data_IF_312503139485
#
_entry.id   IF_312503139485
#
_cell.length_a   1.000
_cell.length_b   1.000
_cell.length_c   1.000
_cell.angle_alpha   90.00
_cell.angle_beta   90.00
_cell.angle_gamma   90.00
#
_symmetry.space_group_name_H-M   'P 1'
#
loop_
_entity.id
_entity.type
_entity.pdbx_description
1 polymer ?
#
# COMPACT_ATOMS: atom_id res chain seq x y z
N UNK A 1 -27.49 -63.78 26.13
CA UNK A 1 -27.03 -62.67 25.58
C UNK A 1 -27.84 -61.78 25.22
N UNK A 2 -28.17 -60.84 24.72
CA UNK A 2 -29.12 -59.71 23.94
C UNK A 2 -28.38 -58.58 22.94
N UNK A 3 -28.90 -58.25 21.61
CA UNK A 3 -28.21 -57.86 21.00
C UNK A 3 -29.41 -56.32 20.67
N UNK A 4 -28.65 -55.34 20.95
CA UNK A 4 -29.01 -54.45 21.15
C UNK A 4 -28.86 -53.14 20.46
N UNK A 5 -29.58 -52.67 19.28
CA UNK A 5 -29.07 -51.78 18.75
C UNK A 5 -29.23 -50.24 18.98
N UNK A 6 -28.63 -49.68 18.99
CA UNK A 6 -28.40 -48.30 19.49
C UNK A 6 -28.96 -47.29 18.16
N UNK A 7 -30.12 -46.52 18.52
CA UNK A 7 -30.49 -45.74 17.33
C UNK A 7 -29.99 -44.31 17.65
N UNK A 8 -29.69 -43.58 18.64
CA UNK A 8 -29.32 -42.00 18.77
C UNK A 8 -27.67 -41.94 19.69
N UNK A 9 -28.04 -43.19 20.73
CA UNK A 9 -27.09 -42.69 21.48
C UNK A 9 -25.79 -43.78 20.92
N UNK A 10 -24.76 -43.32 21.48
CA UNK A 10 -23.18 -43.96 21.35
C UNK A 10 -23.12 -44.95 22.24
N UNK A 11 -22.60 -46.28 22.10
CA UNK A 11 -22.65 -47.60 22.75
C UNK A 11 -21.65 -47.19 23.63
N UNK A 12 -20.74 -46.93 23.56
CA UNK A 12 -19.67 -46.79 24.53
C UNK A 12 -19.80 -45.47 25.96
N UNK A 13 -20.55 -44.18 25.80
CA UNK A 13 -21.39 -43.93 26.13
C UNK A 13 -22.19 -44.27 27.44
N UNK A 14 -23.32 -44.94 26.10
CA UNK A 14 -24.26 -46.00 27.00
C UNK A 14 -23.48 -47.28 27.90
N UNK A 15 -22.69 -47.56 27.66
CA UNK A 15 -21.95 -48.50 28.38
C UNK A 15 -21.63 -48.24 29.85
N UNK A 16 -21.06 -46.65 29.79
CA UNK A 16 -20.23 -46.05 30.87
C UNK A 16 -21.57 -45.97 32.20
N UNK A 17 -22.62 -45.09 31.75
CA UNK A 17 -24.12 -44.83 32.35
C UNK A 17 -25.07 -45.96 32.90
N UNK A 18 -24.53 -47.58 32.40
CA UNK A 18 -25.08 -48.76 32.42
C UNK A 18 -24.46 -49.66 33.40
N UNK A 19 -23.01 -49.47 33.54
CA UNK A 19 -22.13 -50.08 34.37
C UNK A 19 -22.45 -50.14 35.94
N UNK A 20 -22.82 -49.51 36.38
CA UNK A 20 -23.20 -49.13 38.00
C UNK A 20 -24.79 -49.94 38.02
N UNK A 21 -25.41 -50.40 36.89
CA UNK A 21 -26.66 -50.97 37.02
C UNK A 21 -26.50 -52.64 36.67
N UNK A 22 -24.79 -52.92 35.92
CA UNK A 22 -24.84 -54.15 35.61
C UNK A 22 -24.36 -55.40 36.62
N UNK A 23 -24.86 -56.36 36.84
CA UNK A 23 -24.47 -57.24 37.94
C UNK A 23 -23.26 -57.34 37.78
N UNK A 24 -22.66 -57.98 39.06
CA UNK A 24 -21.24 -58.60 38.99
C UNK A 24 -20.11 -59.67 38.15
N UNK A 25 -21.04 -60.39 37.72
CA UNK A 25 -20.87 -61.57 36.58
C UNK A 25 -21.47 -61.29 35.14
N UNK A 26 -22.02 -59.81 34.70
CA UNK A 26 -22.18 -59.39 33.66
C UNK A 26 -21.32 -58.76 32.42
N UNK A 27 -20.94 -59.22 31.15
CA UNK A 27 -20.23 -58.87 30.25
C UNK A 27 -21.17 -57.73 29.32
N UNK A 28 -20.60 -56.37 29.20
CA UNK A 28 -21.32 -55.73 28.32
C UNK A 28 -19.74 -54.89 27.13
N UNK A 29 -19.81 -55.68 25.71
CA UNK A 29 -19.05 -55.09 24.76
C UNK A 29 -20.09 -54.31 23.71
N UNK A 30 -19.51 -52.85 23.74
CA UNK A 30 -20.09 -51.64 23.22
C UNK A 30 -19.42 -51.85 21.67
N UNK A 31 -19.70 -51.89 20.46
CA UNK A 31 -19.48 -51.33 19.00
C UNK A 31 -19.69 -50.35 18.60
N UNK A 32 -19.06 -49.57 18.26
CA UNK A 32 -19.35 -48.19 18.17
C UNK A 32 -19.46 -48.03 16.81
N UNK A 33 -19.12 -48.93 16.05
CA UNK A 33 -18.79 -48.73 14.49
C UNK A 33 -20.03 -49.09 13.86
N UNK A 34 -20.66 -50.25 14.70
CA UNK A 34 -22.28 -50.80 14.00
C UNK A 34 -23.01 -50.16 15.05
N UNK A 35 -23.15 -49.59 15.84
CA UNK A 35 -24.07 -48.73 17.05
C UNK A 35 -24.52 -49.91 17.82
N UNK A 36 -24.07 -51.10 18.11
CA UNK A 36 -24.88 -52.51 18.37
C UNK A 36 -24.22 -52.07 19.85
N UNK A 37 -25.19 -52.25 20.74
CA UNK A 37 -24.57 -52.83 22.11
C UNK A 37 -24.67 -54.83 22.96
N UNK A 38 -24.06 -55.25 22.78
CA UNK A 38 -24.10 -56.69 23.46
C UNK A 38 -24.27 -56.99 24.82
N UNK A 39 -24.76 -56.76 25.56
CA UNK A 39 -25.24 -57.23 26.69
C UNK A 39 -25.51 -58.82 27.47
N UNK A 40 -24.69 -59.27 28.26
CA UNK A 40 -24.56 -60.67 28.82
C UNK A 40 -24.88 -60.36 30.05
N UNK A 41 -26.38 -60.68 30.91
CA UNK A 41 -26.95 -60.87 32.15
C UNK A 41 -27.78 -61.50 32.05
N UNK A 42 -28.57 -61.54 33.79
CA UNK A 42 -29.37 -62.46 33.75
C UNK A 42 -30.72 -62.15 33.14
N UNK A 43 -31.57 -62.76 32.72
CA UNK A 43 -32.79 -62.53 32.21
C UNK A 43 -33.89 -61.68 32.76
N UNK A 44 -34.16 -61.34 34.29
CA UNK A 44 -34.42 -60.53 34.48
C UNK A 44 -33.79 -59.00 34.69
N UNK A 45 -32.81 -58.56 34.52
CA UNK A 45 -31.90 -57.56 34.61
C UNK A 45 -31.82 -57.30 32.81
N UNK A 46 -31.80 -58.36 32.19
CA UNK A 46 -31.81 -57.47 30.71
C UNK A 46 -33.23 -56.82 30.39
N UNK A 47 -34.25 -57.43 30.75
CA UNK A 47 -35.52 -56.89 30.98
C UNK A 47 -35.55 -55.36 31.15
N UNK A 48 -35.16 -55.24 32.55
CA UNK A 48 -34.99 -53.60 33.42
C UNK A 48 -34.24 -53.06 32.19
N UNK A 49 -32.89 -53.17 32.04
CA UNK A 49 -32.26 -52.82 31.19
C UNK A 49 -32.46 -52.14 29.93
N UNK A 50 -33.24 -52.95 29.37
CA UNK A 50 -33.71 -53.08 27.94
C UNK A 50 -34.77 -51.69 28.07
N UNK A 51 -35.49 -51.67 29.25
CA UNK A 51 -36.99 -50.43 29.36
C UNK A 51 -35.92 -49.18 29.91
N UNK A 52 -34.83 -49.51 30.50
CA UNK A 52 -33.80 -48.04 30.43
C UNK A 52 -33.20 -47.49 29.60
N UNK A 53 -32.84 -48.57 28.51
CA UNK A 53 -32.38 -48.58 27.56
C UNK A 53 -33.62 -47.36 26.32
N UNK A 54 -34.13 -47.84 26.33
CA UNK A 54 -35.33 -47.40 25.32
C UNK A 54 -36.30 -45.94 25.74
N UNK A 55 -35.73 -45.46 27.68
CA UNK A 55 -35.77 -44.43 27.72
C UNK A 55 -34.85 -43.59 27.61
N UNK A 56 -33.66 -44.30 27.68
CA UNK A 56 -32.17 -43.06 27.30
C UNK A 56 -32.01 -42.84 26.08
N UNK A 57 -32.08 -44.07 25.10
CA UNK A 57 -32.15 -44.02 23.86
C UNK A 57 -33.46 -42.70 22.76
N UNK A 58 -33.37 -41.72 23.63
CA UNK A 58 -33.81 -40.56 23.03
C UNK A 58 -32.88 -39.73 21.99
N UNK A 59 -33.43 -39.06 21.31
CA UNK A 59 -32.55 -38.13 20.09
C UNK A 59 -32.14 -37.37 20.87
N UNK A 60 -30.54 -37.24 21.10
CA UNK A 60 -29.28 -36.23 21.82
C UNK A 60 -30.23 -34.81 20.54
N UNK A 61 -30.53 -33.82 21.87
CA UNK A 61 -31.01 -32.92 21.20
C UNK A 61 -29.86 -32.05 19.84
N UNK A 62 -30.93 -32.38 18.66
CA UNK A 62 -29.44 -32.79 17.56
C UNK A 62 -28.51 -31.85 17.17
N UNK A 63 -27.65 -31.81 16.58
CA UNK A 63 -26.58 -30.96 16.02
C UNK A 63 -27.84 -30.69 14.74
N UNK A 64 -28.07 -29.47 14.47
CA UNK A 64 -28.89 -28.79 13.90
C UNK A 64 -27.76 -28.18 12.26
N UNK A 65 -28.17 -28.28 11.16
CA UNK A 65 -27.60 -27.52 10.24
C UNK A 65 -28.11 -26.27 10.01
N UNK A 66 -27.74 -24.87 10.53
CA UNK A 66 -28.14 -23.93 10.14
C UNK A 66 -27.42 -22.77 9.30
N UNK A 67 -28.03 -22.48 7.95
CA UNK A 67 -27.50 -20.87 7.02
C UNK A 67 -27.51 -19.55 7.52
N UNK A 68 -26.42 -19.10 8.40
CA UNK A 68 -26.85 -17.39 8.90
C UNK A 68 -26.31 -16.32 7.82
N UNK A 69 -27.09 -16.10 7.23
CA UNK A 69 -26.46 -14.26 6.05
C UNK A 69 -25.83 -13.52 7.28
N UNK A 70 -24.92 -12.41 6.85
CA UNK A 70 -24.89 -11.57 7.47
C UNK A 70 -24.51 -9.88 6.56
N UNK A 71 -25.29 -9.30 6.97
CA UNK A 71 -25.11 -7.94 6.19
C UNK A 71 -24.08 -6.90 5.88
N UNK A 72 -23.38 -6.31 7.17
CA UNK A 72 -22.48 -5.54 7.08
C UNK A 72 -21.12 -6.53 7.02
N UNK A 73 -21.14 -7.58 8.26
CA UNK A 73 -19.90 -7.84 9.00
C UNK A 73 -18.74 -9.03 7.57
N UNK A 74 -17.70 -8.94 7.73
CA UNK A 74 -17.16 -10.23 6.59
C UNK A 74 -17.09 -11.29 6.76
N UNK A 75 -17.49 -12.42 6.52
CA UNK A 75 -17.77 -13.58 7.01
C UNK A 75 -16.74 -14.63 7.15
N UNK A 76 -15.45 -14.29 6.65
CA UNK A 76 -14.33 -14.62 6.62
C UNK A 76 -13.73 -14.30 8.18
N UNK A 77 -14.06 -12.57 8.68
CA UNK A 77 -13.76 -12.82 9.63
C UNK A 77 -14.75 -12.98 10.77
N UNK A 78 -15.83 -12.72 11.22
CA UNK A 78 -16.25 -13.43 12.08
C UNK A 78 -16.42 -14.99 11.79
N UNK A 79 -16.27 -15.41 11.00
CA UNK A 79 -15.87 -17.15 11.20
C UNK A 79 -14.96 -17.51 11.43
N UNK A 80 -13.62 -16.88 11.82
CA UNK A 80 -12.39 -16.66 12.47
C UNK A 80 -12.70 -16.51 13.85
N UNK A 81 -13.03 -15.22 14.12
CA UNK A 81 -13.48 -14.83 15.39
C UNK A 81 -14.36 -15.85 16.25
N UNK A 82 -15.29 -15.86 15.99
CA UNK A 82 -16.38 -17.24 16.60
C UNK A 82 -15.62 -18.64 16.13
N UNK A 83 -15.10 -18.95 15.63
CA UNK A 83 -14.51 -20.33 15.87
C UNK A 83 -13.26 -20.77 16.88
N UNK A 84 -12.65 -19.24 17.07
CA UNK A 84 -11.41 -18.92 18.13
C UNK A 84 -12.33 -18.82 19.44
N UNK A 85 -13.25 -18.32 19.82
CA UNK A 85 -13.85 -18.20 20.87
C UNK A 85 -14.63 -18.97 21.32
N UNK A 86 -15.28 -20.55 20.71
CA UNK A 86 -15.55 -21.54 20.61
C UNK A 86 -14.56 -22.79 21.07
N UNK A 87 -13.55 -22.84 19.94
CA UNK A 87 -12.47 -23.52 20.76
C UNK A 87 -12.52 -23.30 21.95
N UNK A 88 -12.18 -21.87 22.37
CA UNK A 88 -11.23 -21.86 23.55
C UNK A 88 -12.44 -21.76 24.66
N UNK A 89 -13.68 -21.59 24.51
CA UNK A 89 -14.66 -22.33 25.52
C UNK A 89 -14.42 -23.57 25.66
N UNK A 90 -14.66 -24.44 24.65
CA UNK A 90 -14.30 -26.12 25.17
C UNK A 90 -12.75 -26.20 25.77
N UNK A 91 -12.33 -26.20 25.81
CA UNK A 91 -11.02 -25.97 26.52
C UNK A 91 -10.98 -25.73 27.88
N UNK A 92 -11.91 -24.80 28.67
CA UNK A 92 -12.16 -24.71 29.57
C UNK A 92 -12.94 -25.58 30.17
N UNK A 93 -13.81 -26.32 29.22
CA UNK A 93 -14.83 -27.24 29.57
C UNK A 93 -14.46 -28.72 30.33
N UNK A 94 -13.53 -29.08 29.63
CA UNK A 94 -12.61 -30.40 29.57
C UNK A 94 -12.68 -31.14 30.77
N UNK A 95 -12.89 -30.99 31.69
CA UNK A 95 -13.52 -31.90 33.09
C UNK A 95 -14.24 -32.77 32.94
N UNK A 96 -15.61 -33.02 32.42
CA UNK A 96 -16.39 -33.86 32.33
C UNK A 96 -17.66 -34.54 31.73
N UNK A 97 -17.46 -33.75 30.31
CA UNK A 97 -18.74 -33.70 29.20
C UNK A 97 -18.52 -34.05 27.80
N UNK A 98 -18.64 -34.90 26.74
CA UNK A 98 -18.42 -35.17 25.35
C UNK A 98 -18.88 -33.37 25.30
N UNK A 99 -17.61 -32.67 24.71
CA UNK A 99 -17.98 -31.34 24.38
C UNK A 99 -18.86 -31.55 22.78
N UNK A 100 -19.65 -30.63 22.85
CA UNK A 100 -20.63 -29.93 21.49
C UNK A 100 -19.97 -30.02 20.33
N UNK A 101 -19.49 -30.71 19.13
CA UNK A 101 -18.73 -30.25 18.70
C UNK A 101 -19.33 -29.12 17.50
N UNK A 102 -18.92 -27.69 17.82
CA UNK A 102 -19.53 -26.87 16.79
C UNK A 102 -18.36 -26.64 15.98
N UNK A 103 -18.80 -27.01 14.96
CA UNK A 103 -18.52 -26.67 13.48
C UNK A 103 -19.10 -25.80 12.63
N UNK A 104 -18.07 -25.02 12.25
CA UNK A 104 -19.11 -23.60 11.60
C UNK A 104 -17.54 -23.43 10.59
N UNK A 105 -18.32 -23.21 9.11
CA UNK A 105 -17.48 -23.40 7.88
C UNK A 105 -18.66 -21.92 7.46
N UNK A 106 -17.12 -20.65 7.46
CA UNK A 106 -17.62 -19.20 6.84
C UNK A 106 -17.92 -19.72 5.13
N UNK A 107 -18.97 -19.07 4.55
CA UNK A 107 -19.28 -19.05 2.79
C UNK A 107 -19.05 -18.23 2.23
N UNK A 108 -18.05 -17.66 2.09
CA UNK A 108 -17.77 -15.71 1.28
C UNK A 108 -18.84 -15.74 0.34
N UNK A 109 -19.28 -16.48 -1.01
CA UNK A 109 -20.01 -16.06 -1.94
C UNK A 109 -21.16 -15.82 -1.28
N UNK A 110 -21.91 -16.30 -0.47
CA UNK A 110 -23.07 -15.69 0.05
C UNK A 110 -23.22 -14.88 1.00
N UNK A 111 -22.18 -14.17 1.65
CA UNK A 111 -21.49 -13.43 3.09
C UNK A 111 -22.36 -14.16 4.02
N UNK A 112 -22.32 -15.70 3.98
CA UNK A 112 -22.81 -16.44 4.80
C UNK A 112 -22.09 -17.67 5.56
N UNK A 113 -22.58 -17.68 7.36
CA UNK A 113 -21.89 -18.68 8.04
C UNK A 113 -23.06 -20.12 8.13
N UNK A 114 -21.96 -21.12 7.69
CA UNK A 114 -22.80 -22.56 8.01
C UNK A 114 -22.54 -23.21 9.49
N UNK A 115 -23.62 -23.66 9.93
CA UNK A 115 -23.48 -23.94 10.95
C UNK A 115 -23.69 -24.80 11.59
N UNK A 116 -23.21 -26.25 11.95
CA UNK A 116 -23.25 -27.50 12.89
C UNK A 116 -23.10 -27.43 14.40
N UNK A 117 -24.30 -27.13 14.57
CA UNK A 117 -24.50 -27.44 16.57
C UNK A 117 -25.88 -27.24 17.26
N UNK A 118 -25.72 -28.05 18.24
CA UNK A 118 -26.88 -28.42 19.08
C UNK A 118 -28.12 -26.85 19.11
N UNK A 119 -28.96 -27.28 18.86
CA UNK A 119 -29.97 -25.47 19.16
C UNK A 119 -29.79 -25.07 20.14
N UNK A 120 -29.24 -24.95 21.16
CA UNK A 120 -29.18 -24.21 22.23
C UNK A 120 -27.77 -23.47 22.38
N UNK A 121 -27.00 -23.88 21.41
CA UNK A 121 -25.78 -23.78 20.70
C UNK A 121 -25.63 -22.36 19.56
N UNK A 122 -26.75 -22.78 18.59
CA UNK A 122 -27.35 -21.67 17.58
C UNK A 122 -27.83 -20.54 18.13
N UNK A 123 -28.64 -20.75 19.35
CA UNK A 123 -28.98 -19.43 19.80
C UNK A 123 -28.56 -18.09 20.57
N UNK A 124 -27.37 -19.05 21.05
CA UNK A 124 -26.05 -18.05 21.62
C UNK A 124 -25.23 -17.35 20.58
N UNK A 125 -24.85 -18.52 19.32
CA UNK A 125 -24.75 -17.94 18.29
C UNK A 125 -25.28 -16.87 17.67
N UNK A 126 -26.36 -16.91 17.16
CA UNK A 126 -27.10 -15.65 16.93
C UNK A 126 -27.52 -14.46 17.55
N UNK A 127 -27.01 -14.77 19.12
CA UNK A 127 -27.18 -13.24 19.52
C UNK A 127 -25.81 -12.57 19.73
N UNK A 128 -24.62 -13.36 19.19
CA UNK A 128 -23.27 -12.50 19.18
C UNK A 128 -23.62 -12.23 17.68
N UNK A 129 -23.81 -12.90 16.82
CA UNK A 129 -23.48 -12.47 15.57
C UNK A 129 -24.79 -11.34 15.21
N UNK A 130 -25.51 -11.09 15.98
CA UNK A 130 -26.66 -9.76 16.17
C UNK A 130 -25.51 -8.59 16.50
N UNK A 131 -25.02 -8.56 17.54
CA UNK A 131 -23.84 -7.70 18.08
C UNK A 131 -23.26 -7.65 17.22
N UNK A 132 -22.39 -8.42 16.33
CA UNK A 132 -21.80 -8.23 16.15
C UNK A 132 -21.15 -7.90 14.32
N UNK A 133 -22.54 -8.08 13.54
CA UNK A 133 -23.34 -7.41 12.04
C UNK A 133 -23.50 -6.06 12.57
N UNK A 134 -22.77 -5.29 12.98
CA UNK A 134 -23.51 -3.95 12.97
C UNK A 134 -22.70 -2.86 11.81
N UNK A 135 -23.51 -2.14 11.22
CA UNK A 135 -22.71 -1.20 10.25
C UNK A 135 -21.46 -0.47 10.87
N UNK A 136 -20.80 -0.62 10.05
CA UNK A 136 -18.98 0.18 10.11
C UNK A 136 -19.41 1.52 10.56
N UNK A 137 -18.76 2.18 11.59
CA UNK A 137 -19.20 3.15 11.72
C UNK A 137 -18.72 4.40 10.45
N UNK A 138 -19.91 5.49 9.79
CA UNK A 138 -19.47 6.14 8.71
C UNK A 138 -18.57 6.74 8.53
N UNK A 139 -17.29 6.71 9.42
CA UNK A 139 -15.77 7.43 9.55
C UNK A 139 -14.67 6.29 9.64
N UNK A 140 -15.21 5.02 9.97
CA UNK A 140 -13.87 3.91 9.84
C UNK A 140 -13.41 3.37 8.46
N UNK A 141 -14.09 4.12 7.58
CA UNK A 141 -13.76 3.84 6.26
C UNK A 141 -11.67 3.84 6.44
N UNK A 142 -11.47 2.73 5.57
CA UNK A 142 -9.35 2.54 5.54
C UNK A 142 -9.19 4.09 4.60
N UNK A 143 -9.70 4.16 3.48
CA UNK A 143 -9.49 5.13 2.32
C UNK A 143 -10.13 6.67 3.17
N UNK A 144 -9.29 8.12 3.48
CA UNK A 144 -9.79 8.98 3.54
C UNK A 144 -9.40 9.72 2.17
N UNK A 145 -9.98 10.74 1.70
CA UNK A 145 -9.82 11.79 0.92
C UNK A 145 -9.01 13.39 1.89
N UNK A 146 -7.83 13.80 0.93
CA UNK A 146 -7.77 15.21 1.63
C UNK A 146 -7.26 16.00 0.63
N UNK A 147 -8.12 17.10 0.66
CA UNK A 147 -7.81 18.22 -0.87
C UNK A 147 -6.79 18.80 -0.15
N UNK A 148 -5.80 19.37 -0.91
CA UNK A 148 -4.61 20.07 -0.91
C UNK A 148 -5.15 21.55 -0.72
N UNK A 149 -4.26 22.84 -0.44
CA UNK A 149 -4.74 24.31 -1.00
C UNK A 149 -3.80 25.15 -1.14
N UNK A 150 -2.43 24.72 -1.23
CA UNK A 150 -1.26 25.54 -0.96
C UNK A 150 -0.12 24.22 -1.83
N UNK A 151 0.05 23.17 -1.78
CA UNK A 151 1.15 22.28 -1.65
C UNK A 151 0.86 21.60 -3.12
N UNK A 152 1.46 20.69 -3.90
CA UNK A 152 0.95 19.55 -4.80
C UNK A 152 0.87 18.76 -3.93
N UNK A 153 0.06 17.84 -4.57
CA UNK A 153 0.05 16.08 -4.17
C UNK A 153 1.04 15.24 -4.44
N UNK A 154 1.58 15.45 -5.78
CA UNK A 154 2.67 14.61 -6.13
C UNK A 154 3.81 14.66 -5.85
N UNK A 155 4.13 16.03 -4.94
CA UNK A 155 5.41 16.55 -3.99
C UNK A 155 5.41 15.75 -2.55
N UNK A 156 3.83 16.21 -1.92
CA UNK A 156 3.77 15.47 -0.98
C UNK A 156 3.82 14.54 -0.53
N UNK A 157 3.39 13.30 -1.49
CA UNK A 157 3.31 11.98 -1.49
C UNK A 157 4.75 11.69 -1.58
N UNK A 158 5.87 11.87 -2.24
CA UNK A 158 7.27 12.03 -2.58
C UNK A 158 7.86 12.17 -0.75
N UNK A 159 7.56 13.40 -0.43
CA UNK A 159 7.95 13.97 1.20
C UNK A 159 7.28 12.42 2.27
N UNK A 160 5.60 12.49 2.03
CA UNK A 160 5.21 11.64 3.05
C UNK A 160 5.72 10.11 2.90
N UNK A 161 6.10 9.45 1.74
CA UNK A 161 6.73 8.04 1.60
C UNK A 161 7.98 8.40 1.82
N UNK A 162 8.94 9.20 1.86
CA UNK A 162 10.04 9.51 2.18
C UNK A 162 10.48 9.60 3.75
N UNK A 163 9.41 9.99 4.67
CA UNK A 163 9.26 9.72 5.79
C UNK A 163 9.36 8.41 6.57
N UNK A 164 10.36 7.71 6.65
CA UNK A 164 10.19 6.57 7.83
C UNK A 164 9.25 6.51 8.70
N UNK A 165 7.88 5.97 8.72
CA UNK A 165 7.32 5.50 9.35
C UNK A 165 7.50 4.74 10.77
N UNK A 166 9.02 5.22 11.60
CA UNK A 166 10.20 4.93 12.57
C UNK A 166 9.00 4.23 13.60
N UNK A 167 7.83 3.37 13.80
CA UNK A 167 7.45 2.27 15.01
C UNK A 167 6.73 1.37 13.93
N UNK A 168 6.68 0.07 14.01
CA UNK A 168 7.15 -0.92 15.22
C UNK A 168 7.64 -2.22 13.96
N UNK A 169 9.56 -1.97 15.01
CA UNK A 169 9.97 -3.58 14.60
C UNK A 169 11.28 -3.66 14.41
N UNK A 170 11.79 -3.66 15.54
CA UNK A 170 12.79 -4.58 15.74
C UNK A 170 14.17 -4.11 15.38
N UNK A 171 15.00 -3.32 15.35
CA UNK A 171 16.61 -3.34 15.22
C UNK A 171 17.33 -4.89 15.03
N UNK A 172 17.75 -5.34 14.05
CA UNK A 172 18.57 -6.88 13.35
C UNK A 172 19.44 -5.96 12.74
N UNK A 173 20.96 -6.56 13.07
CA UNK A 173 22.21 -6.27 12.02
C UNK A 173 22.34 -7.08 11.07
N UNK A 174 22.90 -6.89 10.02
CA UNK A 174 23.96 -7.74 9.04
C UNK A 174 24.01 -9.26 8.87
N UNK A 175 23.98 -9.64 7.98
CA UNK A 175 24.85 -10.20 7.25
C UNK A 175 24.33 -11.30 6.29
N UNK A 176 23.86 -11.34 5.21
CA UNK A 176 24.94 -12.38 4.29
C UNK A 176 23.98 -13.88 4.25
N UNK A 177 23.13 -14.54 2.90
CA UNK A 177 23.35 -14.93 2.34
C UNK A 177 22.64 -15.01 0.74
N UNK A 178 22.91 -15.65 -0.45
CA UNK A 178 22.27 -15.45 -1.85
C UNK A 178 20.78 -16.27 -1.76
N UNK A 179 20.43 -15.69 -2.35
CA UNK A 179 19.18 -16.37 -3.33
C UNK A 179 18.08 -17.85 -3.08
N UNK A 180 16.84 -17.05 -2.54
CA UNK A 180 16.14 -18.03 -3.37
C UNK A 180 14.65 -16.91 -3.53
N UNK A 181 14.10 -17.22 -4.51
CA UNK A 181 12.74 -16.50 -4.58
C UNK A 181 11.81 -17.36 -3.89
N UNK A 182 11.37 -17.04 -2.78
CA UNK A 182 9.64 -17.31 -2.30
C UNK A 182 9.27 -16.45 -0.98
N UNK A 183 8.62 -15.49 -1.46
CA UNK A 183 7.64 -15.29 -0.39
C UNK A 183 8.46 -14.49 1.36
N UNK A 184 8.88 -13.46 0.87
CA UNK A 184 8.69 -12.28 1.97
C UNK A 184 7.45 -12.18 2.49
N UNK A 185 6.53 -12.18 3.44
CA UNK A 185 5.43 -11.06 3.82
C UNK A 185 5.67 -9.68 3.74
N UNK A 186 5.22 -8.95 2.28
CA UNK A 186 5.06 -7.13 2.09
C UNK A 186 4.67 -6.67 2.93
N UNK A 187 5.25 -5.53 3.67
CA UNK A 187 4.85 -4.00 4.34
C UNK A 187 3.96 -4.28 5.73
N UNK A 188 4.26 -3.70 6.63
CA UNK A 188 3.65 -2.91 7.33
C UNK A 188 2.32 -2.45 6.10
N UNK A 189 1.37 -3.38 5.78
CA UNK A 189 0.58 -3.04 4.54
C UNK A 189 -0.72 -2.02 4.63
N UNK A 190 -1.03 -1.59 5.60
CA UNK A 190 -2.43 -0.75 5.71
C UNK A 190 -2.45 0.47 5.24
N UNK A 191 -1.05 1.25 5.27
CA UNK A 191 -0.32 2.75 5.11
C UNK A 191 -0.27 2.91 3.61
N UNK A 192 -1.32 3.11 2.78
CA UNK A 192 -0.96 3.44 1.12
C UNK A 192 -1.20 5.26 0.82
N UNK A 193 -0.67 6.18 0.56
CA UNK A 193 -0.71 7.49 -0.22
C UNK A 193 -0.69 7.37 -1.56
N UNK A 194 -1.89 7.55 -2.10
CA UNK A 194 -1.20 8.03 -3.69
C UNK A 194 -1.99 9.48 -3.92
N UNK A 195 -1.77 9.93 -4.62
CA UNK A 195 -1.88 11.77 -5.27
C UNK A 195 -2.80 11.28 -6.24
N UNK A 196 -3.58 12.25 -6.69
CA UNK A 196 -4.72 12.08 -7.54
C UNK A 196 -4.33 14.04 -8.23
N UNK A 197 -3.34 13.84 -9.09
CA UNK A 197 -3.01 15.40 -9.07
C UNK A 197 -4.31 16.20 -10.07
N UNK A 198 -5.34 15.64 -10.31
CA UNK A 198 -6.35 16.43 -11.00
C UNK A 198 -6.96 17.24 -10.09
N UNK A 199 -7.66 16.72 -9.02
CA UNK A 199 -7.87 17.39 -8.11
C UNK A 199 -7.17 18.19 -6.65
N UNK A 200 -5.88 17.90 -7.17
CA UNK A 200 -5.13 18.32 -6.05
C UNK A 200 -5.34 17.58 -4.78
N UNK A 201 -4.95 16.45 -4.64
CA UNK A 201 -5.90 15.57 -3.48
C UNK A 201 -5.14 14.14 -3.10
N UNK A 202 -5.03 13.99 -1.93
CA UNK A 202 -4.29 12.84 -1.30
C UNK A 202 -5.11 11.72 -0.95
N UNK A 203 -5.27 10.81 -1.61
CA UNK A 203 -5.92 9.22 -1.02
C UNK A 203 -4.65 8.69 -0.22
N UNK A 204 -5.25 8.31 1.12
CA UNK A 204 -4.78 8.13 1.79
C UNK A 204 -5.42 6.95 2.75
N UNK A 205 -5.38 5.81 2.17
CA UNK A 205 -5.65 4.66 3.26
C UNK A 205 -4.79 4.37 3.84
N UNK A 206 -5.64 4.20 5.10
CA UNK A 206 -4.67 4.37 6.41
C UNK A 206 -5.89 3.71 8.10
N UNK A 207 -5.55 3.15 8.84
CA UNK A 207 -6.17 3.15 10.05
C UNK A 207 -6.51 4.48 10.71
N UNK A 208 -7.93 4.83 11.48
CA UNK A 208 -8.41 5.56 11.66
C UNK A 208 -7.62 6.78 13.07
N UNK A 209 -6.61 6.05 13.72
CA UNK A 209 -5.30 6.39 14.30
C UNK A 209 -4.09 6.90 13.41
N UNK A 210 -3.70 6.66 12.42
CA UNK A 210 -2.65 6.99 11.73
C UNK A 210 -3.49 8.11 10.92
N UNK A 211 -4.55 8.42 10.31
CA UNK A 211 -4.68 9.09 9.61
C UNK A 211 -4.74 10.45 10.38
N UNK A 212 -5.51 10.62 11.46
CA UNK A 212 -5.33 11.57 12.59
C UNK A 212 -3.83 12.66 12.70
N UNK A 213 -2.96 11.59 12.82
CA UNK A 213 -1.49 11.92 12.65
C UNK A 213 -1.10 12.35 11.30
N UNK A 214 -1.36 11.86 10.33
CA UNK A 214 -1.36 12.38 9.13
C UNK A 214 -1.60 13.85 8.89
N UNK A 215 -2.97 13.90 9.18
CA UNK A 215 -3.81 15.12 9.06
C UNK A 215 -3.01 15.98 9.90
N UNK A 216 -2.97 15.85 10.61
CA UNK A 216 -1.94 17.33 11.44
C UNK A 216 -0.52 17.09 10.98
N UNK A 217 0.22 16.68 9.94
CA UNK A 217 1.67 17.01 9.76
C UNK A 217 1.07 17.43 8.40
N UNK A 218 -0.26 17.25 7.34
CA UNK A 218 -0.17 17.49 5.99
C UNK A 218 -0.52 19.19 6.38
N UNK A 219 -1.12 19.29 7.56
CA UNK A 219 -1.64 20.79 7.85
C UNK A 219 -0.88 21.53 8.14
N UNK A 220 0.69 21.07 8.53
CA UNK A 220 2.03 21.55 8.87
C UNK A 220 2.72 22.14 7.39
N UNK A 221 2.63 20.92 6.69
CA UNK A 221 3.46 20.99 5.42
C UNK A 221 2.32 21.99 3.92
N UNK A 222 1.21 22.03 4.42
CA UNK A 222 0.18 22.59 3.38
C UNK A 222 -0.03 24.07 3.60
N UNK A 223 1.00 24.88 3.40
CA UNK A 223 1.02 26.44 3.92
C UNK A 223 1.62 26.96 2.82
N UNK A 224 1.09 27.99 2.51
CA UNK A 224 1.49 28.92 1.52
C UNK A 224 3.10 29.87 1.43
N UNK A 225 3.72 29.12 0.33
CA UNK A 225 5.31 29.75 -0.02
C UNK A 225 5.06 31.11 -0.18
N UNK A 226 6.17 31.74 0.59
CA UNK A 226 6.90 33.02 0.05
C UNK A 226 7.48 33.14 -0.57
N UNK A 227 6.96 34.03 -1.68
CA UNK A 227 8.01 34.30 -2.93
C UNK A 227 8.85 35.59 -2.73
N UNK A 228 9.88 35.40 -3.30
CA UNK A 228 10.94 36.46 -3.14
C UNK A 228 10.85 37.23 -4.42
N UNK A 229 11.12 38.64 -4.30
CA UNK A 229 11.47 39.28 -5.56
C UNK A 229 12.78 39.73 -6.28
N UNK A 230 13.26 39.35 -7.18
CA UNK A 230 14.53 40.00 -7.54
C UNK A 230 15.11 41.15 -8.79
N UNK A 231 15.85 41.75 -7.96
CA UNK A 231 15.83 43.00 -9.25
C UNK A 231 17.47 43.36 -9.43
N UNK A 232 17.93 43.09 -10.55
CA UNK A 232 19.51 42.61 -11.02
C UNK A 232 19.70 44.17 -11.82
N UNK A 233 20.56 44.91 -11.92
CA UNK A 233 20.91 45.87 -12.71
C UNK A 233 22.34 45.45 -13.07
N UNK A 234 22.42 44.86 -14.35
CA UNK A 234 23.71 44.86 -15.01
C UNK A 234 23.87 46.21 -15.84
N UNK A 235 25.19 46.32 -15.54
CA UNK A 235 25.45 47.41 -16.48
C UNK A 235 27.17 47.01 -17.11
N UNK A 236 27.03 47.93 -18.56
CA UNK A 236 28.69 47.33 -19.19
C UNK A 236 28.82 48.34 -20.04
N UNK A 237 30.07 48.95 -20.20
CA UNK A 237 30.89 50.24 -20.75
C UNK A 237 32.25 49.40 -21.22
N UNK A 238 31.91 49.30 -22.59
CA UNK A 238 32.85 48.82 -23.57
C UNK A 238 33.08 50.27 -24.45
N UNK A 239 34.55 50.93 -24.38
CA UNK A 239 35.05 52.21 -25.31
C UNK A 239 36.30 51.56 -26.45
N UNK A 240 35.92 51.31 -27.05
CA UNK A 240 36.78 51.61 -28.34
C UNK A 240 37.24 52.83 -28.58
N UNK A 241 38.56 53.37 -28.98
CA UNK A 241 39.13 54.74 -29.77
C UNK A 241 40.21 54.14 -31.00
N UNK A 242 39.83 54.15 -32.10
CA UNK A 242 41.24 54.11 -32.82
C UNK A 242 41.32 55.78 -33.76
N UNK A 243 42.11 56.47 -33.29
CA UNK A 243 42.48 57.51 -33.80
C UNK A 243 43.81 57.66 -35.18
N UNK A 244 43.14 57.98 -36.17
CA UNK A 244 43.86 57.70 -37.56
C UNK A 244 44.67 58.91 -38.00
N UNK A 245 45.69 59.23 -37.90
CA UNK A 245 46.02 60.89 -38.93
C UNK A 245 47.15 60.13 -39.53
N UNK A 246 47.51 61.10 -40.85
CA UNK A 246 48.29 60.55 -41.69
C UNK A 246 48.19 62.03 -42.47
N UNK A 247 50.03 62.33 -43.02
CA UNK A 247 50.22 63.36 -43.80
C UNK A 247 50.85 62.82 -45.29
N UNK A 248 50.33 63.58 -46.33
CA UNK A 248 50.67 63.00 -47.52
C UNK A 248 51.22 64.56 -48.26
N UNK A 249 52.52 64.36 -49.07
CA UNK A 249 53.12 65.47 -49.57
C UNK A 249 53.17 65.00 -51.24
N UNK A 250 52.70 65.29 -52.17
CA UNK A 250 53.40 65.02 -53.65
C UNK A 250 53.45 66.05 -54.70
N UNK A 251 54.23 66.70 -55.58
CA UNK A 251 53.94 67.07 -56.54
C UNK A 251 54.21 66.55 -57.84
N UNK A 252 53.59 67.43 -58.76
CA UNK A 252 53.71 66.63 -60.53
C UNK A 252 54.13 67.88 -61.27
N UNK A 253 55.14 68.01 -61.96
CA UNK A 253 56.29 69.07 -62.96
C UNK A 253 55.90 68.14 -64.83
N UNK A 254 55.82 68.72 -65.41
CA UNK A 254 55.85 68.94 -66.82
C UNK A 254 56.92 69.56 -67.65
N UNK A 255 57.56 68.74 -68.23
CA UNK A 255 58.52 69.26 -69.04
C UNK A 255 58.28 70.54 -69.86
N UNK A 256 58.76 71.38 -70.20
CA UNK A 256 58.29 72.32 -71.40
C UNK A 256 58.18 71.77 -72.48
N UNK A 257 59.16 70.95 -72.87
CA UNK A 257 59.12 70.21 -74.62
C UNK A 257 58.42 69.19 -74.44
N UNK A 258 57.37 68.68 -73.57
CA UNK A 258 56.45 67.97 -73.71
C UNK A 258 56.70 66.24 -73.91
N UNK A 259 57.66 66.18 -72.99
CA UNK A 259 58.56 64.84 -73.67
C UNK A 259 58.87 64.04 -72.39
N UNK A 260 58.11 64.66 -71.05
CA UNK A 260 57.77 63.55 -69.97
C UNK A 260 57.36 64.30 -68.33
N UNK A 261 56.30 63.61 -67.50
CA UNK A 261 56.09 64.04 -66.31
C UNK A 261 57.09 63.84 -65.38
N UNK A 262 57.51 64.20 -64.33
CA UNK A 262 58.06 63.79 -63.33
C UNK A 262 57.29 64.33 -61.70
N UNK A 263 56.76 62.81 -60.91
CA UNK A 263 56.32 62.82 -60.39
C UNK A 263 56.82 62.87 -59.00
N UNK A 264 56.85 63.57 -58.14
CA UNK A 264 57.45 63.53 -56.53
C UNK A 264 56.67 63.05 -55.40
N UNK A 265 56.50 62.30 -54.19
CA UNK A 265 55.66 62.06 -53.06
C UNK A 265 56.09 61.50 -51.93
N UNK A 266 55.80 62.22 -50.88
CA UNK A 266 56.20 61.50 -49.25
C UNK A 266 55.20 61.15 -48.65
N UNK A 267 54.65 60.16 -48.55
CA UNK A 267 53.74 59.42 -47.41
C UNK A 267 53.93 59.21 -45.81
N UNK A 268 53.29 59.60 -45.35
CA UNK A 268 53.42 59.88 -43.33
C UNK A 268 53.16 58.82 -42.86
N UNK A 269 52.13 57.79 -43.66
CA UNK A 269 51.35 56.91 -43.52
C UNK A 269 52.22 55.61 -43.00
N UNK A 270 52.10 55.06 -42.08
CA UNK A 270 52.42 54.08 -40.76
C UNK A 270 52.31 52.78 -41.87
N UNK A 271 51.31 52.10 -42.20
CA UNK A 271 50.63 51.41 -42.69
C UNK A 271 50.75 51.05 -44.38
N UNK A 272 51.55 52.37 -45.02
CA UNK A 272 51.30 51.92 -47.05
C UNK A 272 52.34 53.25 -46.85
N UNK A 273 53.55 53.47 -46.84
CA UNK A 273 54.27 54.18 -47.36
C UNK A 273 54.72 54.54 -49.10
N UNK A 274 54.32 53.76 -49.71
CA UNK A 274 54.94 53.59 -51.40
C UNK A 274 54.03 53.68 -52.12
N UNK A 275 52.44 53.08 -52.14
CA UNK A 275 51.18 52.60 -52.74
C UNK A 275 51.19 54.21 -53.81
N UNK A 276 51.78 55.46 -53.79
CA UNK A 276 51.05 56.60 -54.45
C UNK A 276 51.92 56.82 -55.97
N UNK A 277 52.84 56.17 -56.10
CA UNK A 277 54.11 56.25 -57.25
C UNK A 277 53.67 55.24 -58.85
N UNK A 278 52.72 54.35 -58.29
CA UNK A 278 52.37 53.70 -59.24
C UNK A 278 51.49 53.96 -60.74
N UNK A 279 50.78 54.63 -60.65
CA UNK A 279 49.92 55.28 -61.72
C UNK A 279 49.91 56.90 -62.04
N UNK A 280 50.49 57.22 -62.91
CA UNK A 280 50.80 58.65 -63.54
C UNK A 280 50.09 58.77 -64.55
N UNK A 281 48.82 57.71 -65.13
CA UNK A 281 47.90 57.70 -66.37
C UNK A 281 46.51 57.64 -65.72
N UNK A 282 45.77 58.55 -65.26
CA UNK A 282 44.27 58.93 -64.98
C UNK A 282 44.12 58.89 -63.43
N UNK A 283 43.23 59.97 -63.01
CA UNK A 283 42.51 60.99 -62.06
C UNK A 283 43.35 60.69 -60.20
N UNK A 284 43.12 61.69 -59.63
CA UNK A 284 43.75 61.44 -58.54
C UNK A 284 42.60 60.80 -57.67
N UNK A 285 43.19 59.23 -57.12
CA UNK A 285 42.70 58.92 -56.00
C UNK A 285 42.75 59.90 -54.63
N UNK A 286 41.90 60.80 -54.36
CA UNK A 286 41.85 61.46 -53.37
C UNK A 286 41.45 60.60 -52.12
N UNK A 287 42.30 60.30 -51.03
CA UNK A 287 41.90 59.70 -50.27
C UNK A 287 40.65 59.85 -49.49
N UNK A 288 40.10 59.00 -48.76
CA UNK A 288 38.41 59.43 -48.28
C UNK A 288 38.83 60.17 -47.04
N UNK A 289 38.91 61.80 -47.37
CA UNK A 289 39.50 62.67 -46.38
C UNK A 289 39.55 64.34 -46.68
N UNK A 290 39.66 65.02 -45.85
CA UNK A 290 39.74 66.49 -46.51
C UNK A 290 41.69 66.65 -46.73
N UNK A 291 41.60 66.85 -48.35
CA UNK A 291 42.58 66.86 -49.15
C UNK A 291 42.89 68.04 -49.53
N UNK A 292 43.67 69.60 -49.03
CA UNK A 292 43.75 70.12 -49.62
C UNK A 292 45.20 70.49 -50.76
N UNK A 293 45.86 70.04 -51.43
CA UNK A 293 46.76 70.17 -52.44
C UNK A 293 46.85 72.07 -52.71
N UNK A 294 47.81 72.47 -53.30
CA UNK A 294 48.25 73.70 -53.67
C UNK A 294 49.11 73.46 -55.46
#
# INVERSE_FOLDING_TARGET
>A
FHLIPMKHSDPDEMKKILTPLLSKTSNVIAHSQSGMMILTDVQSNIKRLLEIIKEIDVPSVGEELVIIPLQYASVADVGRSVSQLFVQSSRTRRRNSSSPNIKIIPYERTNSLIVFAPTAEIKKLRSILEQLDTEAPKGGGKIHVYYLQHANAEELVKVLTSLPTKQTGSTASKKNTKAEAAKAPPLSTDLQITADPETNSLIITAPKEEYLILEEIIKKLDIPRRMVYLEALIMEVSIDKEFKIGVEWGGEGSFHDATGTLASGFSGSAKYPYQVMSDVQNPPLTTAGFALGV
#
